data_IF_947010141699
#
_entry.id   IF_947010141699
#
_cell.length_a   1.000
_cell.length_b   1.000
_cell.length_c   1.000
_cell.angle_alpha   90.00
_cell.angle_beta   90.00
_cell.angle_gamma   90.00
#
_symmetry.space_group_name_H-M   'P 1'
#
loop_
_entity.id
_entity.type
_entity.pdbx_description
1 polymer ?
#
# COMPACT_ATOMS: atom_id res chain seq x y z
N UNK A 1 -12.01 -18.64 -21.83
CA UNK A 1 -13.83 -17.57 -21.59
C UNK A 1 -12.69 -16.72 -20.50
N UNK A 2 -12.10 -15.45 -21.56
CA UNK A 2 -11.49 -14.55 -20.50
C UNK A 2 -12.26 -13.72 -20.10
N UNK A 3 -12.56 -13.32 -18.75
CA UNK A 3 -13.20 -12.42 -17.99
C UNK A 3 -12.46 -11.03 -18.53
N UNK A 4 -13.11 -10.41 -19.09
CA UNK A 4 -12.84 -9.07 -19.37
C UNK A 4 -12.72 -8.19 -17.91
N UNK A 5 -11.00 -7.23 -18.05
CA UNK A 5 -11.21 -6.79 -17.00
C UNK A 5 -12.04 -5.72 -16.77
N UNK A 6 -13.03 -4.93 -17.62
CA UNK A 6 -14.37 -4.84 -17.00
C UNK A 6 -15.22 -5.50 -16.37
N UNK A 7 -15.40 -6.78 -16.01
CA UNK A 7 -16.68 -7.30 -15.56
C UNK A 7 -15.52 -8.02 -13.69
N UNK A 8 -14.42 -7.49 -13.73
CA UNK A 8 -13.73 -7.72 -12.35
C UNK A 8 -14.15 -6.73 -11.43
N UNK A 9 -14.09 -4.77 -12.33
CA UNK A 9 -14.36 -4.10 -11.78
C UNK A 9 -16.33 -3.88 -11.54
N UNK A 10 -16.67 -4.69 -11.96
CA UNK A 10 -18.18 -4.94 -11.47
C UNK A 10 -18.75 -5.90 -10.33
N UNK A 11 -17.56 -6.66 -9.89
CA UNK A 11 -17.66 -7.10 -8.90
C UNK A 11 -17.80 -6.41 -7.39
N UNK A 12 -16.40 -5.41 -7.70
CA UNK A 12 -16.27 -4.71 -6.49
C UNK A 12 -17.70 -3.80 -6.54
N UNK A 13 -18.48 -3.29 -7.55
CA UNK A 13 -19.56 -2.37 -7.58
C UNK A 13 -20.79 -3.29 -6.43
N UNK A 14 -20.32 -4.79 -6.50
CA UNK A 14 -21.93 -5.78 -5.92
C UNK A 14 -21.96 -5.86 -4.79
N UNK A 15 -21.09 -5.44 -4.50
CA UNK A 15 -21.17 -6.15 -2.74
C UNK A 15 -21.44 -4.69 -1.66
N UNK A 16 -21.88 -3.70 -2.01
CA UNK A 16 -22.49 -1.80 -2.04
C UNK A 16 -23.62 -1.93 -1.18
N UNK A 17 -24.45 -2.83 -2.05
CA UNK A 17 -26.00 -2.64 -2.22
C UNK A 17 -26.78 -3.14 -1.06
N UNK A 18 -26.91 -2.54 0.31
CA UNK A 18 -27.43 -2.56 1.39
C UNK A 18 -27.72 -0.65 1.74
N UNK A 19 -28.94 -0.81 1.42
CA UNK A 19 -29.53 0.79 1.20
C UNK A 19 -29.16 1.81 2.22
N UNK A 20 -28.05 2.20 2.00
CA UNK A 20 -27.56 3.63 2.67
C UNK A 20 -28.03 4.69 1.90
N UNK A 21 -29.01 5.62 2.29
CA UNK A 21 -29.29 6.84 1.64
C UNK A 21 -28.11 7.63 1.22
N UNK A 22 -28.03 7.94 0.72
CA UNK A 22 -26.79 9.45 0.06
C UNK A 22 -26.96 11.01 1.33
N UNK A 23 -26.38 10.50 2.36
CA UNK A 23 -26.55 11.85 3.21
C UNK A 23 -24.93 12.86 2.42
N UNK A 24 -25.33 13.67 1.96
CA UNK A 24 -24.37 14.40 1.28
C UNK A 24 -23.20 14.82 2.34
N UNK A 25 -22.34 13.92 1.86
CA UNK A 25 -20.92 13.99 2.00
C UNK A 25 -20.53 15.38 2.10
N UNK A 26 -20.60 16.58 3.41
CA UNK A 26 -19.53 17.43 3.29
C UNK A 26 -18.26 17.03 3.15
N UNK A 27 -17.48 17.64 2.36
CA UNK A 27 -16.43 17.91 2.24
C UNK A 27 -15.62 17.98 2.83
N UNK A 28 -14.81 16.48 3.52
CA UNK A 28 -13.97 16.47 4.02
C UNK A 28 -12.64 17.51 4.15
N UNK A 29 -12.71 18.81 5.04
CA UNK A 29 -11.66 19.66 5.36
C UNK A 29 -10.91 19.08 6.73
N UNK A 30 -9.29 18.88 5.91
CA UNK A 30 -8.69 18.20 6.88
C UNK A 30 -8.40 19.05 8.09
N UNK A 31 -8.43 18.73 9.73
CA UNK A 31 -7.89 19.08 10.55
C UNK A 31 -6.83 20.10 10.59
N UNK A 32 -6.27 21.35 11.11
CA UNK A 32 -5.38 22.56 10.22
C UNK A 32 -3.85 21.51 10.48
N UNK A 33 -3.35 20.57 9.56
CA UNK A 33 -2.11 20.83 9.03
C UNK A 33 -1.07 19.59 10.17
N UNK A 34 -1.48 18.71 9.82
CA UNK A 34 -0.82 17.40 10.38
C UNK A 34 -0.16 17.73 9.02
N UNK A 35 1.56 16.98 9.06
CA UNK A 35 2.10 16.59 7.60
C UNK A 35 1.44 14.90 7.88
N UNK A 36 1.66 14.71 6.16
CA UNK A 36 1.13 13.24 6.34
C UNK A 36 2.19 12.73 5.52
N UNK A 37 2.60 11.20 6.05
CA UNK A 37 3.29 10.40 4.86
C UNK A 37 2.18 9.44 4.70
N UNK A 38 2.34 8.91 3.12
CA UNK A 38 1.37 7.74 2.64
C UNK A 38 2.69 6.62 2.47
N UNK A 39 2.71 5.81 2.97
CA UNK A 39 3.66 4.93 2.67
C UNK A 39 3.40 3.92 1.54
N UNK A 40 1.77 3.61 0.79
CA UNK A 40 1.64 3.17 -0.37
C UNK A 40 0.80 3.77 -1.70
N UNK A 41 1.68 3.79 -2.41
CA UNK A 41 0.85 5.02 -3.65
C UNK A 41 1.22 3.67 -5.06
N UNK A 42 0.39 3.84 -5.48
CA UNK A 42 0.54 3.25 -7.36
C UNK A 42 1.07 4.42 -7.99
N UNK A 43 2.01 3.51 -9.31
CA UNK A 43 2.61 4.38 -10.13
C UNK A 43 2.24 3.47 -11.22
N UNK A 44 1.99 4.00 -12.40
CA UNK A 44 1.96 3.70 -13.94
C UNK A 44 2.50 4.21 -14.80
N UNK A 45 2.83 3.83 -15.47
CA UNK A 45 4.01 4.35 -17.06
C UNK A 45 3.18 5.68 -17.39
N UNK A 46 3.81 6.52 -17.97
CA UNK A 46 2.50 7.89 -18.40
C UNK A 46 2.37 7.40 -19.18
N UNK A 47 2.30 7.11 -20.27
CA UNK A 47 1.50 6.72 -21.27
C UNK A 47 1.03 5.42 -21.37
N UNK A 48 0.44 5.04 -20.28
CA UNK A 48 -0.43 3.80 -19.83
C UNK A 48 -1.73 3.73 -19.74
N UNK A 49 -2.82 3.42 -20.65
CA UNK A 49 -3.89 4.52 -20.55
C UNK A 49 -4.98 3.41 -19.40
N UNK A 50 -5.76 3.96 -18.04
CA UNK A 50 -5.73 3.86 -16.95
C UNK A 50 -7.58 3.27 -17.29
N UNK A 51 -7.98 2.25 -16.65
CA UNK A 51 -9.42 1.53 -16.40
C UNK A 51 -9.98 2.99 -16.38
N UNK A 52 -11.65 2.90 -17.19
CA UNK A 52 -12.21 4.62 -16.54
C UNK A 52 -13.66 3.90 -15.30
N UNK A 53 -12.89 2.71 -14.73
CA UNK A 53 -13.65 2.49 -13.68
C UNK A 53 -14.21 3.71 -12.57
N UNK A 54 -15.47 3.77 -12.31
CA UNK A 54 -15.56 4.61 -11.34
C UNK A 54 -15.36 4.31 -9.99
N UNK A 55 -14.81 5.15 -8.99
CA UNK A 55 -14.29 5.20 -7.41
C UNK A 55 -15.45 4.51 -7.06
N UNK A 56 -15.50 3.12 -6.01
CA UNK A 56 -16.20 2.49 -5.77
C UNK A 56 -17.27 2.84 -4.55
N UNK A 57 -16.48 3.23 -3.65
CA UNK A 57 -16.74 4.33 -2.31
C UNK A 57 -17.86 5.50 -2.36
N UNK A 58 -17.56 6.27 -3.86
CA UNK A 58 -18.32 7.69 -4.02
C UNK A 58 -19.06 7.52 -5.40
N UNK A 59 -18.73 6.48 -6.55
CA UNK A 59 -19.49 6.38 -7.51
C UNK A 59 -18.76 7.42 -8.67
N UNK A 60 -17.44 8.32 -8.64
CA UNK A 60 -17.53 9.29 -9.20
C UNK A 60 -16.07 8.98 -10.46
N UNK A 61 -16.20 9.23 -11.82
CA UNK A 61 -15.28 8.95 -12.55
C UNK A 61 -14.33 9.76 -12.61
N UNK A 62 -12.99 9.10 -11.17
CA UNK A 62 -12.47 10.45 -10.85
C UNK A 62 -10.37 9.74 -11.43
N UNK A 63 -11.10 8.27 -12.14
CA UNK A 63 -9.67 8.31 -12.95
C UNK A 63 -9.04 9.22 -13.99
N UNK A 64 -7.72 9.08 -14.21
CA UNK A 64 -7.35 10.08 -15.37
C UNK A 64 -7.19 9.34 -16.46
N UNK A 65 -6.94 9.60 -17.67
CA UNK A 65 -7.00 8.73 -18.75
C UNK A 65 -6.07 8.22 -19.14
N UNK A 66 -4.59 8.48 -18.41
CA UNK A 66 -2.94 7.91 -18.71
C UNK A 66 -2.73 8.02 -17.32
N UNK A 67 -1.24 7.35 -17.36
CA UNK A 67 -0.37 6.99 -15.96
C UNK A 67 0.23 8.42 -15.95
N UNK A 68 0.12 9.69 -16.76
CA UNK A 68 0.88 11.18 -16.17
C UNK A 68 -0.25 11.62 -15.36
N UNK A 69 -1.21 11.67 -16.44
CA UNK A 69 -2.89 12.67 -15.58
C UNK A 69 -2.84 11.93 -14.41
N UNK A 70 -2.95 10.67 -14.07
CA UNK A 70 -2.44 10.23 -12.51
C UNK A 70 -1.83 10.29 -11.85
N UNK A 71 -0.46 10.56 -12.16
CA UNK A 71 0.52 11.69 -11.39
C UNK A 71 0.33 13.11 -11.04
N UNK A 72 0.03 13.70 -11.55
CA UNK A 72 -0.27 14.84 -11.64
C UNK A 72 -1.46 15.20 -10.84
N UNK A 73 -2.77 14.16 -10.91
CA UNK A 73 -3.34 14.02 -9.77
C UNK A 73 -3.71 13.89 -8.34
N UNK A 74 -2.85 12.79 -8.01
CA UNK A 74 -2.11 12.38 -7.06
C UNK A 74 -1.34 13.54 -6.60
N UNK A 75 -0.27 13.97 -7.26
CA UNK A 75 0.58 15.54 -6.37
C UNK A 75 -0.49 16.29 -5.95
N UNK A 76 -1.54 16.41 -6.79
CA UNK A 76 -2.54 17.56 -6.40
C UNK A 76 -3.31 17.43 -4.92
N UNK A 77 -4.21 15.68 -5.02
CA UNK A 77 -4.12 15.67 -3.73
C UNK A 77 -3.08 15.68 -3.09
N UNK A 78 -1.80 15.20 -3.01
CA UNK A 78 -1.15 15.19 -1.63
C UNK A 78 -0.78 16.68 -1.38
N UNK A 79 -0.95 17.70 -2.15
CA UNK A 79 -0.53 19.17 -2.20
C UNK A 79 -1.97 19.50 -1.30
N UNK A 80 -3.31 19.25 -1.55
CA UNK A 80 -4.24 19.35 -0.93
C UNK A 80 -4.32 18.83 0.86
N UNK A 81 -3.89 18.13 0.85
CA UNK A 81 -4.09 16.87 1.68
C UNK A 81 -2.63 17.43 2.86
N UNK A 82 -1.85 18.28 2.63
CA UNK A 82 -0.82 18.26 3.21
C UNK A 82 0.29 16.60 3.37
N UNK A 83 0.10 16.04 2.22
CA UNK A 83 0.92 14.71 2.13
C UNK A 83 2.34 15.03 1.63
N UNK A 84 3.20 15.34 2.48
CA UNK A 84 4.69 15.65 2.38
C UNK A 84 5.70 14.99 2.06
N UNK A 85 5.39 13.33 1.96
CA UNK A 85 6.19 12.22 1.62
C UNK A 85 5.10 11.00 1.11
N UNK A 86 5.32 11.09 -0.17
CA UNK A 86 4.46 9.47 -0.24
C UNK A 86 5.82 8.53 -1.14
N UNK A 87 5.41 7.26 -0.67
CA UNK A 87 6.16 6.07 -0.79
C UNK A 87 5.76 5.18 -2.34
N UNK A 88 6.13 5.30 -3.24
CA UNK A 88 5.65 4.89 -4.56
C UNK A 88 5.93 3.48 -4.86
N UNK A 89 5.64 2.64 -5.27
CA UNK A 89 5.58 1.86 -6.40
C UNK A 89 4.75 1.64 -7.22
N UNK A 90 5.97 0.87 -8.47
CA UNK A 90 4.66 0.59 -9.71
C UNK A 90 3.60 -0.74 -9.78
N UNK A 91 2.28 -0.07 -10.10
CA UNK A 91 0.95 -0.92 -10.20
C UNK A 91 1.26 -2.04 -10.80
N UNK A 92 1.58 -1.51 -12.39
CA UNK A 92 1.70 -2.16 -13.61
C UNK A 92 2.98 -1.89 -14.48
N UNK A 93 2.95 -2.44 -15.23
CA UNK A 93 4.00 -2.35 -16.57
C UNK A 93 5.29 -2.22 -15.91
N UNK A 94 6.42 -1.75 -16.54
CA UNK A 94 7.36 -1.40 -16.36
C UNK A 94 7.22 -0.13 -14.82
N UNK A 95 7.43 -1.38 -13.54
CA UNK A 95 6.92 -0.81 -12.20
C UNK A 95 8.42 0.44 -11.78
N UNK A 96 9.82 -0.63 -11.97
CA UNK A 96 10.86 0.61 -11.58
C UNK A 96 10.76 2.28 -12.73
N UNK A 97 10.70 2.13 -13.88
CA UNK A 97 10.61 3.10 -15.07
C UNK A 97 9.33 4.14 -14.09
N UNK A 98 8.24 3.67 -13.95
CA UNK A 98 6.96 4.51 -13.11
C UNK A 98 7.20 4.92 -12.00
N UNK A 99 7.72 4.35 -10.84
CA UNK A 99 8.21 4.55 -9.55
C UNK A 99 9.40 6.06 -9.80
N UNK A 100 10.47 5.55 -10.74
CA UNK A 100 11.48 6.36 -10.98
C UNK A 100 11.01 7.45 -12.06
N UNK A 101 10.36 7.89 -12.49
CA UNK A 101 9.50 9.23 -13.11
C UNK A 101 8.40 9.65 -11.67
N UNK A 102 8.12 9.34 -11.48
CA UNK A 102 6.97 10.00 -10.19
C UNK A 102 8.25 10.71 -8.91
N UNK A 103 9.38 10.36 -8.69
CA UNK A 103 10.18 11.12 -7.90
C UNK A 103 11.16 11.71 -9.20
N UNK A 104 11.28 11.93 -10.37
CA UNK A 104 11.32 12.81 -11.13
C UNK A 104 10.90 13.99 -10.96
N UNK A 105 9.40 13.89 -11.14
CA UNK A 105 8.37 14.56 -11.03
C UNK A 105 8.52 15.65 -9.84
N UNK A 106 8.65 14.82 -8.42
CA UNK A 106 8.67 15.68 -7.36
C UNK A 106 9.71 14.75 -6.33
N UNK A 107 10.81 14.97 -6.69
CA UNK A 107 11.96 14.65 -5.90
C UNK A 107 12.15 14.59 -4.65
N UNK A 108 11.56 16.16 -3.86
CA UNK A 108 11.34 16.25 -2.02
C UNK A 108 10.09 15.49 -1.76
N UNK A 109 9.05 15.35 -2.27
CA UNK A 109 8.03 14.57 -2.13
C UNK A 109 8.14 12.88 -2.58
N UNK A 110 8.16 12.76 -2.97
CA UNK A 110 8.34 10.75 -3.41
C UNK A 110 9.55 9.95 -3.08
N UNK A 111 9.13 9.12 -2.49
CA UNK A 111 10.30 7.93 -2.18
C UNK A 111 10.07 6.96 -3.28
N UNK A 112 10.74 6.69 -3.88
CA UNK A 112 10.45 5.82 -5.34
C UNK A 112 10.54 4.18 -4.38
N UNK A 113 9.92 3.00 -4.54
CA UNK A 113 9.86 2.01 -4.42
C UNK A 113 10.28 1.05 -5.85
N UNK A 114 10.20 -0.40 -4.96
CA UNK A 114 10.61 -1.34 -6.21
C UNK A 114 9.61 -2.38 -6.29
N UNK A 115 8.80 -2.06 -6.48
CA UNK A 115 7.36 -3.17 -7.28
C UNK A 115 7.91 -4.83 -7.64
N UNK A 116 7.73 -5.50 -6.52
CA UNK A 116 8.10 -6.78 -7.46
C UNK A 116 7.24 -7.99 -7.31
N UNK A 117 7.20 -8.88 -8.12
CA UNK A 117 5.91 -10.10 -8.32
C UNK A 117 6.89 -11.73 -8.07
N UNK A 118 7.24 -11.56 -9.40
CA UNK A 118 8.18 -12.94 -9.31
C UNK A 118 7.13 -14.13 -10.26
N UNK A 119 6.37 -13.84 -10.45
CA UNK A 119 5.57 -14.66 -11.74
C UNK A 119 5.96 -14.42 -13.10
N UNK A 120 6.03 -15.42 -13.94
CA UNK A 120 6.16 -15.89 -15.51
C UNK A 120 6.10 -14.47 -15.80
N UNK A 121 4.51 -13.54 -15.77
CA UNK A 121 4.42 -12.51 -16.82
C UNK A 121 4.97 -11.16 -16.09
N UNK A 122 5.49 -11.15 -14.85
CA UNK A 122 5.92 -9.94 -14.35
C UNK A 122 7.03 -10.86 -13.04
N UNK A 123 8.47 -11.37 -13.91
CA UNK A 123 9.59 -11.71 -13.25
C UNK A 123 9.96 -10.83 -12.45
N UNK A 124 10.97 -11.24 -11.57
CA UNK A 124 11.70 -10.57 -10.49
C UNK A 124 12.24 -9.46 -10.78
N UNK A 125 13.02 -8.30 -10.74
CA UNK A 125 14.25 -7.74 -11.42
C UNK A 125 15.27 -8.45 -11.25
N UNK A 126 16.43 -7.65 -12.68
CA UNK A 126 17.67 -8.69 -11.90
C UNK A 126 18.38 -7.73 -10.84
N UNK A 127 19.06 -8.86 -10.16
CA UNK A 127 19.42 -8.47 -8.84
C UNK A 127 20.58 -7.28 -8.53
N UNK A 128 21.45 -7.51 -9.82
CA UNK A 128 22.78 -6.51 -9.68
C UNK A 128 22.08 -5.00 -10.30
N UNK A 129 20.58 -4.74 -11.03
CA UNK A 129 20.18 -3.25 -11.56
C UNK A 129 19.91 -2.69 -10.39
N UNK A 130 19.06 -3.78 -9.22
CA UNK A 130 18.09 -3.54 -7.75
C UNK A 130 19.40 -3.01 -7.05
N UNK A 131 20.43 -3.71 -6.84
CA UNK A 131 21.27 -3.14 -6.11
C UNK A 131 21.88 -1.82 -6.21
N UNK A 132 22.02 -1.62 -7.45
CA UNK A 132 22.65 -0.43 -8.21
C UNK A 132 21.71 0.44 -7.70
N UNK A 133 20.35 0.94 -7.41
CA UNK A 133 19.35 1.80 -8.00
C UNK A 133 19.33 1.54 -6.30
N UNK A 134 18.84 1.32 -5.08
CA UNK A 134 19.07 1.00 -3.90
C UNK A 134 20.42 1.40 -3.22
N UNK A 135 21.58 0.85 -3.57
CA UNK A 135 22.52 1.45 -2.85
C UNK A 135 22.77 2.47 -3.47
N UNK A 136 22.28 3.14 -4.96
CA UNK A 136 22.53 5.00 -5.14
C UNK A 136 21.14 5.66 -4.21
N UNK A 137 20.39 5.22 -3.77
CA UNK A 137 19.10 5.81 -2.89
C UNK A 137 18.32 6.08 -3.86
N UNK A 138 18.11 5.95 -4.92
CA UNK A 138 17.48 6.30 -6.24
C UNK A 138 16.03 5.14 -5.81
N UNK A 139 15.87 4.08 -5.18
CA UNK A 139 14.83 3.42 -4.85
C UNK A 139 15.45 3.35 -3.05
N UNK A 140 14.18 3.68 -2.45
CA UNK A 140 14.44 3.38 -0.65
C UNK A 140 14.01 2.05 0.10
N UNK A 141 12.97 1.23 -0.76
CA UNK A 141 12.10 0.44 -0.60
C UNK A 141 12.03 -0.78 -1.40
N UNK A 142 11.63 -1.64 -1.08
CA UNK A 142 11.64 -3.31 -1.90
C UNK A 142 10.07 -3.56 -1.59
N UNK A 143 9.00 -3.04 -2.46
CA UNK A 143 7.89 -3.23 -2.67
C UNK A 143 7.23 -2.38 -3.17
N UNK A 144 5.93 -2.33 -3.59
CA UNK A 144 5.28 -3.19 -2.72
C UNK A 144 5.65 -5.05 -3.59
N UNK A 145 5.68 -6.28 -2.48
CA UNK A 145 6.12 -6.95 -3.17
C UNK A 145 4.91 -8.23 -2.97
N UNK A 146 4.73 -8.64 -4.01
CA UNK A 146 3.15 -9.13 -4.37
C UNK A 146 3.40 -10.70 -4.95
N UNK A 147 4.12 -11.16 -3.14
CA UNK A 147 4.55 -12.56 -3.95
C UNK A 147 3.32 -13.36 -3.78
N UNK A 148 2.48 -13.16 -3.17
CA UNK A 148 0.73 -14.46 -3.41
C UNK A 148 0.23 -14.54 -4.55
N UNK A 149 0.57 -12.61 -5.86
CA UNK A 149 0.36 -13.12 -6.57
C UNK A 149 0.80 -13.89 -7.63
N UNK A 150 2.27 -14.54 -7.39
CA UNK A 150 3.05 -15.55 -7.87
C UNK A 150 2.26 -16.91 -7.43
N UNK A 151 1.69 -16.89 -6.38
CA UNK A 151 1.19 -18.43 -5.75
C UNK A 151 2.38 -18.81 -5.01
N UNK A 152 3.14 -17.53 -4.10
CA UNK A 152 4.35 -17.87 -3.23
C UNK A 152 3.96 -17.16 -1.78
N UNK A 153 4.77 -17.23 -1.07
CA UNK A 153 4.66 -16.53 0.33
C UNK A 153 6.44 -15.85 -0.42
N UNK A 154 6.02 -15.20 1.19
CA UNK A 154 7.50 -13.87 1.10
C UNK A 154 9.41 -14.94 1.68
N UNK A 155 8.65 -16.09 2.26
CA UNK A 155 9.77 -16.90 2.81
C UNK A 155 10.17 -18.09 1.62
N UNK A 156 9.63 -17.60 0.47
CA UNK A 156 10.36 -19.03 -0.52
C UNK A 156 11.70 -18.37 -1.21
N UNK A 157 12.21 -19.46 -0.95
CA UNK A 157 13.60 -19.49 -1.60
C UNK A 157 13.76 -18.35 -2.81
N UNK A 158 12.62 -18.38 -3.59
CA UNK A 158 12.99 -17.22 -4.61
C UNK A 158 13.24 -15.56 -4.42
N UNK A 159 12.42 -15.39 -3.27
CA UNK A 159 12.84 -13.67 -2.73
C UNK A 159 14.50 -14.18 -1.74
N UNK A 160 15.16 -14.79 -1.69
CA UNK A 160 16.19 -14.99 -0.38
C UNK A 160 17.19 -14.04 -1.05
N UNK A 161 17.67 -14.10 -1.64
CA UNK A 161 19.07 -12.91 -2.44
C UNK A 161 18.26 -11.48 -2.34
N UNK A 162 16.79 -10.96 -2.67
CA UNK A 162 15.87 -9.58 -2.79
C UNK A 162 16.19 -9.28 -1.04
N UNK A 163 16.06 -10.52 0.10
CA UNK A 163 15.69 -10.26 1.38
C UNK A 163 17.20 -9.90 1.92
N UNK A 164 17.92 -10.83 1.37
CA UNK A 164 19.34 -10.28 1.63
C UNK A 164 19.93 -9.13 1.40
N UNK A 165 19.51 -9.03 0.35
CA UNK A 165 20.35 -7.50 -0.20
C UNK A 165 19.57 -6.27 0.58
N UNK A 166 18.32 -6.58 0.79
CA UNK A 166 17.51 -5.07 1.53
C UNK A 166 17.79 -5.87 2.92
N UNK A 167 18.12 -6.49 3.68
CA UNK A 167 18.98 -6.30 4.57
C UNK A 167 19.99 -6.05 4.98
N UNK A 168 20.80 -6.11 3.74
CA UNK A 168 22.51 -5.75 3.87
C UNK A 168 22.36 -4.17 3.46
N UNK A 169 21.44 -3.99 2.89
CA UNK A 169 21.91 -2.22 2.40
C UNK A 169 20.58 -1.49 3.80
N UNK A 170 19.75 -1.67 4.50
CA UNK A 170 19.20 -1.27 4.79
C UNK A 170 17.92 -0.75 4.76
N UNK A 171 17.26 -1.38 3.61
CA UNK A 171 16.46 -1.31 2.88
C UNK A 171 14.81 -1.90 3.35
N UNK A 172 14.17 -1.19 3.48
CA UNK A 172 12.69 -1.58 4.24
C UNK A 172 12.23 -2.49 2.96
N UNK A 173 11.05 -3.71 3.47
CA UNK A 173 10.29 -4.38 2.74
C UNK A 173 9.10 -3.97 2.95
N UNK A 174 7.84 -4.06 1.57
CA UNK A 174 6.43 -3.58 2.02
C UNK A 174 6.22 -4.72 1.42
N UNK A 175 5.41 -5.87 1.86
CA UNK A 175 5.08 -6.71 1.82
C UNK A 175 2.82 -6.65 1.36
N UNK A 176 2.55 -6.92 0.23
CA UNK A 176 1.09 -6.98 0.28
C UNK A 176 0.81 -8.22 0.75
N UNK A 177 -0.58 -8.41 2.07
CA UNK A 177 -1.13 -9.10 2.42
C UNK A 177 -2.21 -9.31 2.36
N UNK A 178 -3.21 -10.01 3.01
CA UNK A 178 -4.64 -9.90 2.70
C UNK A 178 -5.12 -10.82 2.07
N UNK A 179 -6.57 -10.42 1.51
CA UNK A 179 -7.07 -11.32 0.48
C UNK A 179 -7.04 -10.58 -0.65
N UNK A 180 -6.50 -9.54 -0.95
CA UNK A 180 -6.52 -9.38 -2.42
C UNK A 180 -8.18 -8.68 -2.97
N UNK A 181 -8.23 -8.11 -4.58
CA UNK A 181 -9.36 -7.43 -4.78
C UNK A 181 -10.37 -8.79 -5.08
N UNK A 182 -11.63 -8.52 -4.92
CA UNK A 182 -12.39 -9.68 -5.32
C UNK A 182 -11.85 -10.04 -6.42
N UNK A 183 -12.28 -11.77 -6.76
CA UNK A 183 -12.28 -12.23 -7.97
C UNK A 183 -10.94 -11.99 -8.51
N UNK A 184 -9.73 -11.78 -8.10
CA UNK A 184 -8.75 -11.76 -8.31
C UNK A 184 -7.95 -13.36 -9.05
N UNK A 185 -8.23 -13.95 -8.61
CA UNK A 185 -7.77 -15.22 -8.87
C UNK A 185 -8.58 -15.72 -10.10
N UNK A 186 -9.32 -14.99 -10.09
CA UNK A 186 -10.20 -15.77 -11.99
C UNK A 186 -9.62 -14.94 -13.04
N UNK A 187 -8.83 -14.21 -12.51
CA UNK A 187 -8.28 -12.36 -13.78
C UNK A 187 -7.29 -14.00 -14.34
N UNK A 188 -6.72 -13.48 -15.44
CA UNK A 188 -5.75 -14.10 -16.34
C UNK A 188 -4.27 -13.84 -15.83
N UNK A 189 -4.48 -12.68 -15.20
CA UNK A 189 -2.68 -11.90 -15.03
C UNK A 189 -2.19 -12.86 -13.46
N UNK A 190 -3.55 -13.19 -13.09
CA UNK A 190 -3.44 -13.48 -11.49
C UNK A 190 -3.94 -14.97 -10.72
N UNK A 191 -3.91 -15.88 -11.72
CA UNK A 191 -4.48 -17.49 -11.79
C UNK A 191 -3.95 -18.31 -10.42
N UNK A 192 -2.78 -17.74 -10.29
CA UNK A 192 -1.80 -18.62 -9.31
C UNK A 192 -2.49 -17.88 -7.91
N UNK A 193 -3.23 -16.77 -7.69
CA UNK A 193 -3.17 -16.33 -6.30
C UNK A 193 -4.08 -16.90 -5.29
N UNK A 194 -3.45 -16.65 -4.28
CA UNK A 194 -4.33 -17.53 -3.12
C UNK A 194 -4.61 -16.57 -2.23
N UNK A 195 -5.62 -16.14 -1.21
CA UNK A 195 -5.86 -15.45 -0.41
C UNK A 195 -5.16 -15.59 0.78
N UNK A 196 -4.92 -17.08 1.03
CA UNK A 196 -4.17 -18.18 2.45
C UNK A 196 -2.75 -17.61 2.53
N UNK A 197 -2.09 -17.12 1.32
CA UNK A 197 -0.68 -16.62 1.11
C UNK A 197 -0.39 -15.06 1.66
N UNK A 198 -1.18 -14.56 1.91
CA UNK A 198 -1.72 -13.36 2.29
C UNK A 198 -2.08 -13.31 3.50
N UNK A 199 -1.40 -14.34 4.44
CA UNK A 199 -1.54 -14.69 5.41
C UNK A 199 -0.27 -13.80 6.15
N UNK A 200 -0.17 -12.96 7.36
CA UNK A 200 1.07 -12.79 7.66
C UNK A 200 2.09 -13.03 8.43
N UNK A 201 1.85 -14.80 9.16
CA UNK A 201 2.41 -15.55 9.83
C UNK A 201 3.39 -16.28 8.88
N UNK A 202 2.95 -15.99 7.46
CA UNK A 202 3.46 -16.90 6.68
C UNK A 202 5.34 -15.98 6.09
N UNK A 203 5.37 -15.14 6.90
CA UNK A 203 6.86 -14.40 6.77
C UNK A 203 7.83 -14.49 7.78
N UNK A 204 7.50 -15.28 8.25
CA UNK A 204 7.97 -15.72 10.23
C UNK A 204 9.24 -16.05 9.42
N UNK A 205 9.71 -17.40 8.81
CA UNK A 205 10.80 -17.94 8.47
C UNK A 205 11.62 -17.18 7.67
N UNK A 206 11.24 -16.02 6.95
CA UNK A 206 11.81 -14.83 6.27
C UNK A 206 12.68 -14.07 7.74
N UNK A 207 11.96 -13.57 8.24
CA UNK A 207 12.64 -12.75 9.41
C UNK A 207 13.06 -13.84 10.59
N UNK A 208 13.22 -14.78 10.51
CA UNK A 208 14.45 -15.23 11.29
C UNK A 208 15.23 -15.83 10.75
N UNK A 209 15.33 -15.84 9.09
CA UNK A 209 16.40 -15.57 8.73
C UNK A 209 17.22 -14.31 8.50
N UNK A 210 16.56 -12.82 8.45
CA UNK A 210 16.75 -11.88 8.22
C UNK A 210 16.40 -11.20 9.45
N UNK A 211 17.32 -11.45 10.92
CA UNK A 211 16.45 -10.34 11.90
C UNK A 211 16.48 -9.04 12.35
N UNK A 212 17.36 -8.42 10.94
CA UNK A 212 17.75 -6.61 10.74
C UNK A 212 16.31 -6.70 10.06
N UNK A 213 16.26 -7.25 8.71
CA UNK A 213 15.06 -6.62 7.98
C UNK A 213 13.37 -5.92 8.05
N UNK A 214 13.20 -4.86 8.03
CA UNK A 214 12.75 -4.04 8.53
C UNK A 214 11.06 -4.26 7.66
N UNK A 215 10.15 -5.15 7.81
CA UNK A 215 8.94 -5.45 7.05
C UNK A 215 7.95 -4.73 7.36
N UNK A 216 7.18 -3.78 6.26
CA UNK A 216 5.61 -3.39 6.59
C UNK A 216 4.66 -4.53 6.08
N UNK A 217 3.95 -4.88 6.78
CA UNK A 217 3.02 -5.72 6.44
C UNK A 217 1.59 -4.64 6.22
N UNK A 218 1.45 -4.83 4.90
CA UNK A 218 0.74 -3.68 3.87
C UNK A 218 -0.84 -4.65 4.26
N UNK A 219 -1.94 -3.36 3.81
CA UNK A 219 -3.41 -3.43 4.30
C UNK A 219 -3.52 -3.76 5.28
N UNK A 220 -2.75 -3.60 6.68
CA UNK A 220 -3.41 -4.14 8.25
C UNK A 220 -3.19 -5.51 8.86
N UNK A 221 -2.66 -6.17 7.57
CA UNK A 221 -2.63 -7.66 7.23
C UNK A 221 -4.40 -8.28 7.05
N UNK A 222 -5.34 -7.17 6.99
CA UNK A 222 -6.93 -7.92 7.05
C UNK A 222 -6.94 -9.07 6.12
N UNK A 223 -8.00 -9.93 6.02
CA UNK A 223 -8.47 -9.84 7.78
C UNK A 223 -7.74 -10.71 8.36
N UNK A 224 -6.30 -11.31 8.72
CA UNK A 224 -5.76 -11.57 9.51
C UNK A 224 -5.27 -11.48 10.57
N UNK A 225 -6.18 -10.46 11.74
CA UNK A 225 -5.71 -10.16 12.90
C UNK A 225 -5.28 -10.30 13.95
N UNK A 226 -5.25 -11.62 14.05
CA UNK A 226 -4.54 -12.26 15.38
C UNK A 226 -3.43 -12.37 14.50
N UNK A 227 -2.59 -13.00 13.40
CA UNK A 227 -1.73 -13.39 13.10
C UNK A 227 -0.85 -11.56 13.28
N UNK A 228 -1.76 -11.14 12.36
CA UNK A 228 -0.64 -9.71 12.32
C UNK A 228 -0.25 -9.35 13.81
N UNK A 229 -1.72 -9.21 14.58
CA UNK A 229 -1.40 -9.01 16.16
C UNK A 229 0.25 -9.79 16.75
N UNK A 230 0.02 -11.08 16.19
CA UNK A 230 1.46 -11.82 16.27
C UNK A 230 2.73 -11.59 15.98
N UNK A 231 2.63 -11.23 14.80
CA UNK A 231 4.04 -11.08 14.09
C UNK A 231 4.65 -9.21 14.51
N UNK A 232 3.30 -8.39 14.97
CA UNK A 232 3.83 -7.10 16.07
C UNK A 232 4.46 -7.58 16.76
N UNK A 233 3.51 -8.45 17.89
CA UNK A 233 4.28 -8.39 19.10
C UNK A 233 5.37 -9.33 19.04
N UNK A 234 5.39 -10.34 18.27
CA UNK A 234 7.39 -11.45 18.32
C UNK A 234 8.29 -10.51 17.48
N UNK A 235 8.03 -9.43 16.37
CA UNK A 235 8.64 -9.32 15.79
C UNK A 235 8.91 -7.62 15.73
N UNK A 236 9.75 -7.00 16.80
CA UNK A 236 9.72 -5.70 16.73
C UNK A 236 10.02 -4.63 15.73
N UNK A 237 10.57 -5.23 14.77
CA UNK A 237 11.05 -4.35 13.53
C UNK A 237 10.03 -4.31 12.24
N UNK A 238 8.64 -5.48 12.76
CA UNK A 238 7.13 -5.15 11.74
C UNK A 238 6.84 -4.63 12.06
N UNK A 239 6.08 -3.29 10.98
CA UNK A 239 5.26 -2.07 10.98
C UNK A 239 3.92 -2.47 10.10
N UNK A 240 3.33 -2.18 10.34
CA UNK A 240 1.73 -2.56 9.06
C UNK A 240 1.10 -1.17 8.69
N UNK A 241 0.68 -0.95 7.81
CA UNK A 241 0.27 0.18 6.91
C UNK A 241 -1.80 0.06 6.92
N UNK A 242 -2.15 1.11 6.45
CA UNK A 242 -3.59 1.23 6.75
C UNK A 242 -4.29 0.65 5.13
N UNK A 243 -3.69 0.87 3.90
CA UNK A 243 -4.09 1.02 2.65
C UNK A 243 -4.95 0.16 2.42
N UNK A 244 -5.73 0.73 1.13
CA UNK A 244 -6.95 0.07 0.92
C UNK A 244 -7.76 -0.20 1.67
N UNK A 245 -7.85 -0.31 3.53
CA UNK A 245 -8.64 -0.66 4.73
C UNK A 245 -9.41 0.56 5.14
N UNK A 246 -8.44 1.47 5.07
CA UNK A 246 -9.03 2.84 5.61
C UNK A 246 -10.26 3.18 4.90
N UNK A 247 -9.57 2.64 3.43
CA UNK A 247 -11.17 3.39 2.39
C UNK A 247 -12.27 2.70 1.93
N UNK A 248 -11.75 1.31 1.65
CA UNK A 248 -12.71 0.38 0.75
C UNK A 248 -13.17 -0.35 2.09
N UNK A 249 -12.84 -0.53 3.40
CA UNK A 249 -14.02 -1.17 4.27
C UNK A 249 -14.83 -0.60 4.75
N UNK A 250 -15.97 -0.83 5.08
CA UNK A 250 -16.79 0.13 5.82
C UNK A 250 -16.14 0.51 7.47
N UNK A 251 -17.22 2.29 7.26
CA UNK A 251 -16.06 2.86 7.80
C UNK A 251 -15.82 2.43 9.57
N UNK A 252 -16.77 1.29 9.90
CA UNK A 252 -17.43 0.88 11.69
C UNK A 252 -16.04 0.09 11.53
N UNK A 253 -16.50 -0.96 10.05
CA UNK A 253 -15.12 -2.43 10.16
C UNK A 253 -13.87 -2.16 10.35
N UNK A 254 -13.44 -0.90 9.65
CA UNK A 254 -11.95 0.05 9.55
C UNK A 254 -11.70 0.51 10.64
N UNK A 255 -12.76 0.83 11.21
CA UNK A 255 -12.64 1.51 12.84
C UNK A 255 -12.33 0.44 13.70
N UNK A 256 -13.41 -0.54 14.01
CA UNK A 256 -13.08 -1.86 14.45
C UNK A 256 -11.65 -2.96 14.89
N UNK A 257 -11.19 -2.63 13.01
CA UNK A 257 -10.23 -3.24 12.98
C UNK A 257 -8.76 -2.34 13.63
N UNK A 258 -8.77 -1.20 13.30
CA UNK A 258 -7.79 -0.10 13.54
C UNK A 258 -7.32 -0.14 15.32
N UNK A 259 -9.13 -0.01 16.01
CA UNK A 259 -8.64 -0.15 17.49
C UNK A 259 -8.20 -1.81 18.23
N UNK A 260 -8.71 -2.66 17.32
CA UNK A 260 -7.88 -3.73 17.88
C UNK A 260 -6.47 -4.13 17.45
N UNK A 261 -5.82 -3.40 16.42
CA UNK A 261 -4.05 -3.49 16.10
C UNK A 261 -4.00 -2.13 17.23
N UNK A 262 -4.62 -1.51 18.01
CA UNK A 262 -4.46 -0.08 18.39
C UNK A 262 -3.84 -1.16 20.00
N UNK A 263 -5.36 -1.73 20.77
CA UNK A 263 -5.46 -2.28 21.97
C UNK A 263 -4.44 -2.65 22.62
N UNK A 264 -3.35 -3.38 21.79
CA UNK A 264 -2.20 -4.55 22.18
C UNK A 264 -1.24 -3.02 22.17
N UNK A 265 -1.50 -1.73 22.17
CA UNK A 265 -0.21 -0.92 22.26
C UNK A 265 0.41 -0.86 20.89
N UNK A 266 0.42 -1.09 19.73
CA UNK A 266 0.99 -0.89 18.63
C UNK A 266 1.07 0.18 17.74
N UNK A 267 0.37 0.91 18.51
CA UNK A 267 0.34 2.61 17.73
C UNK A 267 1.34 3.06 17.24
N UNK A 268 2.74 2.45 17.81
CA UNK A 268 3.95 3.19 17.44
C UNK A 268 4.13 2.83 16.12
N UNK A 269 3.65 1.96 15.34
CA UNK A 269 3.87 0.56 14.25
C UNK A 269 2.90 0.78 13.32
N UNK A 270 1.80 1.73 13.18
CA UNK A 270 0.74 1.54 12.30
C UNK A 270 1.10 2.88 11.50
N UNK A 271 0.56 2.48 10.63
CA UNK A 271 1.27 3.77 9.44
C UNK A 271 0.10 4.05 8.56
N UNK A 272 0.07 5.33 7.62
CA UNK A 272 -0.81 5.75 6.68
C UNK A 272 -0.01 5.41 5.58
N UNK A 273 -1.24 4.36 4.33
CA UNK A 273 -0.48 4.31 3.56
C UNK A 273 -1.99 4.17 2.73
N UNK A 274 -2.44 4.82 1.65
CA UNK A 274 -3.68 4.93 0.67
C UNK A 274 -3.87 3.55 0.20
N UNK A 275 -2.99 3.42 -0.79
CA UNK A 275 -3.39 2.16 -1.90
C UNK A 275 -4.57 2.44 -2.46
N UNK A 276 -4.08 3.92 -3.04
CA UNK A 276 -5.12 4.74 -4.02
C UNK A 276 -5.66 4.05 -5.77
N UNK A 277 -4.78 3.04 -5.92
CA UNK A 277 -4.57 2.24 -7.00
C UNK A 277 -5.10 3.31 -8.17
N UNK A 278 -6.08 3.38 -8.82
CA UNK A 278 -6.56 4.20 -10.00
C UNK A 278 -7.31 5.57 -9.44
N UNK A 279 -7.73 5.80 -8.43
CA UNK A 279 -8.36 6.42 -8.33
C UNK A 279 -7.15 7.76 -7.17
N UNK A 280 -6.88 8.77 -7.63
CA UNK A 280 -6.34 10.06 -6.64
C UNK A 280 -7.26 10.55 -5.63
N UNK A 281 -8.84 10.46 -5.93
CA UNK A 281 -9.82 10.99 -4.98
C UNK A 281 -9.77 9.75 -3.51
N UNK A 282 -9.08 8.89 -3.81
CA UNK A 282 -8.95 7.61 -2.58
C UNK A 282 -8.34 8.09 -1.30
N UNK A 283 -6.99 8.79 -2.04
CA UNK A 283 -5.96 9.23 -0.57
C UNK A 283 -6.70 10.54 0.14
N UNK A 284 -7.74 11.28 -0.26
CA UNK A 284 -8.68 11.90 0.31
C UNK A 284 -9.81 11.15 1.47
N UNK A 285 -10.51 9.96 0.55
CA UNK A 285 -10.93 9.33 1.28
C UNK A 285 -10.49 8.45 2.16
N UNK A 286 -9.43 7.97 2.27
CA UNK A 286 -8.24 6.88 3.07
C UNK A 286 -7.77 8.04 4.42
N UNK A 287 -7.83 9.03 4.12
CA UNK A 287 -6.40 10.30 5.41
C UNK A 287 -8.50 10.24 6.38
N UNK A 288 -9.63 10.67 5.68
CA UNK A 288 -10.82 10.82 5.97
C UNK A 288 -11.11 9.90 6.92
N UNK A 289 -11.32 8.79 6.47
CA UNK A 289 -11.05 7.64 7.54
C UNK A 289 -10.15 7.26 8.82
N UNK A 290 -8.98 7.50 8.40
CA UNK A 290 -8.11 7.42 9.66
C UNK A 290 -8.61 8.58 10.66
N UNK A 291 -8.58 9.86 10.24
CA UNK A 291 -8.64 10.95 11.07
C UNK A 291 -10.18 10.82 11.90
N UNK A 292 -11.17 10.63 10.78
CA UNK A 292 -12.31 10.56 11.86
C UNK A 292 -12.46 8.98 12.79
N UNK A 293 -11.64 8.49 13.30
CA UNK A 293 -11.26 7.78 14.23
C UNK A 293 -11.71 8.07 15.24
N UNK A 294 -12.32 8.35 16.19
CA UNK A 294 -12.53 9.51 17.85
C UNK A 294 -11.89 8.79 18.81
N UNK A 295 -11.72 7.53 18.50
CA UNK A 295 -10.80 6.91 19.72
C UNK A 295 -9.70 7.16 19.47
N UNK A 296 -8.98 7.84 18.68
CA UNK A 296 -7.62 7.75 18.38
C UNK A 296 -7.16 9.56 19.29
N UNK A 297 -6.32 9.52 19.77
CA UNK A 297 -6.00 10.21 20.51
C UNK A 297 -5.64 11.65 19.59
N UNK A 298 -5.24 12.81 19.78
CA UNK A 298 -4.05 13.75 18.76
C UNK A 298 -2.74 13.30 19.10
N UNK A 299 -2.10 11.98 19.66
CA UNK A 299 -0.95 11.92 20.09
C UNK A 299 -1.15 10.61 18.79
N UNK A 300 -2.02 9.81 18.90
CA UNK A 300 -1.82 9.06 17.92
C UNK A 300 -1.85 8.68 16.63
N UNK A 301 -3.01 10.08 16.24
CA UNK A 301 -3.08 10.45 14.93
C UNK A 301 -1.94 11.19 14.38
N UNK A 302 -1.03 11.64 15.32
CA UNK A 302 0.25 12.26 14.46
C UNK A 302 1.48 11.25 14.36
N UNK A 303 1.19 10.09 15.03
CA UNK A 303 2.02 8.39 14.87
C UNK A 303 1.77 8.18 13.70
N UNK A 304 0.03 7.69 13.70
CA UNK A 304 -0.45 7.44 12.37
C UNK A 304 0.12 7.90 10.71
N UNK A 305 -0.43 8.96 11.40
CA UNK A 305 0.40 9.97 9.64
C UNK A 305 1.29 10.42 9.42
N UNK A 306 2.69 10.62 10.54
CA UNK A 306 3.55 10.89 10.13
C UNK A 306 4.77 10.30 10.96
N UNK A 307 4.85 10.19 12.47
CA UNK A 307 5.75 10.42 13.18
C UNK A 307 6.32 8.54 13.03
N UNK A 308 5.65 7.84 12.61
CA UNK A 308 5.72 6.05 12.32
C UNK A 308 5.96 5.67 11.07
N UNK A 309 5.65 6.85 9.94
CA UNK A 309 6.33 6.23 8.60
C UNK A 309 8.08 7.10 8.94
N UNK A 310 8.13 7.99 9.23
CA UNK A 310 9.38 8.78 9.56
C UNK A 310 10.04 8.14 9.99
N UNK A 311 10.22 6.99 11.36
CA UNK A 311 11.07 6.34 12.06
C UNK A 311 11.14 5.06 11.42
N UNK A 312 10.44 4.67 10.33
CA UNK A 312 10.47 3.19 9.58
C UNK A 312 11.36 3.25 8.60
N UNK A 313 10.81 4.76 7.59
CA UNK A 313 11.67 5.07 6.79
C UNK A 313 13.08 5.83 6.70
N UNK A 314 13.59 6.12 8.02
CA UNK A 314 14.66 6.83 8.74
C UNK A 314 15.00 7.84 8.10
N UNK A 315 13.56 9.11 7.95
CA UNK A 315 13.50 10.20 7.19
C UNK A 315 14.18 10.54 8.24
N UNK A 316 14.85 11.92 8.24
CA UNK A 316 15.57 13.09 9.07
C UNK A 316 14.34 14.08 9.34
N UNK A 317 14.56 14.37 11.13
CA UNK A 317 13.42 15.33 11.38
C UNK A 317 13.73 16.51 10.85
N UNK A 318 12.98 16.78 9.99
CA UNK A 318 13.18 18.06 9.31
C UNK A 318 11.97 19.16 10.19
#
# INVERSE_FOLDING_TARGET
MAIDRRRFLQLCAGAGALGLTPGRAAAYTPSPKLPIIDVHLHAYPADEALPTTPNPINGKSSVPKDGEGHLRACLAEMKRLNVVKGVVSGGSGDRLAAAAHWREAAPDRIIAGAGVRGSEDTPLPELGVLRNELAAGRLRVLGEVTAQYAGLSLSDPKYEPYLALAEELDVPVALHTGTGPPGISFDPCCRHFRASLGNPALVEEALNRHPKLRLNIMHGGWPYLEETISMLFHYPQVYTDLGAIDWLLPRAEFHAYLAALMRPGFGKRIMLGTDQMFWPDAIGIAVEGADSARFLTSSEKRDIFHGNAARFFRLGTG
#
